data_IF_892516481401
#
_entry.id   IF_892516481401
#
_cell.length_a   1.000
_cell.length_b   1.000
_cell.length_c   1.000
_cell.angle_alpha   90.00
_cell.angle_beta   90.00
_cell.angle_gamma   90.00
#
_symmetry.space_group_name_H-M   'P 1'
#
loop_
_entity.id
_entity.type
_entity.pdbx_description
1 polymer ?
#
# COMPACT_ATOMS: atom_id res chain seq x y z
N UNK A 1 -16.94 -15.89 -9.40
CA UNK A 1 -15.65 -15.46 -9.35
C UNK A 1 -16.47 -13.93 -9.39
N UNK A 2 -16.26 -13.55 -8.09
CA UNK A 2 -16.69 -12.69 -7.78
C UNK A 2 -15.40 -10.80 -8.25
N UNK A 3 -16.01 -10.50 -9.08
CA UNK A 3 -15.02 -9.41 -9.65
C UNK A 3 -15.75 -8.36 -9.10
N UNK A 4 -15.09 -7.89 -7.57
CA UNK A 4 -15.12 -6.85 -6.58
C UNK A 4 -14.76 -5.91 -7.42
N UNK A 5 -15.62 -4.71 -8.15
CA UNK A 5 -14.95 -3.69 -8.52
C UNK A 5 -14.06 -2.68 -7.58
N UNK A 6 -12.82 -2.48 -8.21
CA UNK A 6 -12.51 -1.78 -7.73
C UNK A 6 -12.42 -0.37 -7.26
N UNK A 7 -13.68 0.06 -7.06
CA UNK A 7 -14.23 1.11 -7.02
C UNK A 7 -14.81 1.26 -5.27
N UNK A 8 -15.54 -0.27 -4.98
CA UNK A 8 -16.24 -0.32 -3.94
C UNK A 8 -15.25 -0.53 -2.81
N UNK A 9 -14.28 -1.40 -3.09
CA UNK A 9 -12.63 -1.67 -2.09
C UNK A 9 -12.40 0.16 -1.91
N UNK A 10 -12.09 0.91 -2.92
CA UNK A 10 -11.52 2.41 -2.70
C UNK A 10 -12.30 3.14 -1.79
N UNK A 11 -13.97 2.95 -2.09
CA UNK A 11 -14.95 3.50 -0.87
C UNK A 11 -14.62 3.57 0.51
N UNK A 12 -14.74 1.49 0.50
CA UNK A 12 -14.53 1.01 2.24
C UNK A 12 -13.00 1.42 2.74
N UNK A 13 -12.18 1.94 1.79
CA UNK A 13 -10.71 2.60 2.50
C UNK A 13 -10.27 3.68 3.48
N UNK A 14 -12.34 4.61 3.23
CA UNK A 14 -11.88 5.76 4.01
C UNK A 14 -12.24 5.17 5.96
N UNK A 15 -12.56 4.33 6.21
CA UNK A 15 -12.56 4.00 7.57
C UNK A 15 -11.07 3.05 7.84
N UNK A 16 -10.69 2.33 7.32
CA UNK A 16 -9.48 1.76 7.90
C UNK A 16 -8.67 2.62 8.10
N UNK A 17 -7.68 2.06 9.15
CA UNK A 17 -6.66 2.76 9.84
C UNK A 17 -5.03 2.75 8.67
N UNK A 18 -4.53 3.85 9.07
CA UNK A 18 -2.99 3.87 8.29
C UNK A 18 -2.64 2.49 7.66
N UNK A 19 -2.64 1.75 8.66
CA UNK A 19 -1.75 0.55 8.20
C UNK A 19 -2.38 -0.23 7.54
N UNK A 20 -3.71 -0.67 7.89
CA UNK A 20 -4.72 -1.05 7.00
C UNK A 20 -4.95 -1.05 5.71
N UNK A 21 -4.78 0.66 5.44
CA UNK A 21 -4.66 1.11 4.09
C UNK A 21 -3.76 0.86 3.57
N UNK A 22 -2.46 1.08 3.78
CA UNK A 22 -1.40 0.57 3.14
C UNK A 22 -0.70 -0.85 2.90
N UNK A 23 -1.61 -1.99 3.60
CA UNK A 23 -1.49 -3.47 3.46
C UNK A 23 -2.57 -3.60 2.04
N UNK A 24 -4.10 -3.39 1.85
CA UNK A 24 -4.64 -3.02 0.62
C UNK A 24 -4.12 -2.48 -0.39
N UNK A 25 -3.66 -1.35 -0.04
CA UNK A 25 -3.50 -0.76 -1.37
C UNK A 25 -2.40 -1.06 -2.64
N UNK A 26 -0.71 -2.31 -1.43
CA UNK A 26 0.22 -2.93 -2.32
C UNK A 26 -0.77 -4.30 -3.40
N UNK A 27 -0.13 -4.18 -4.59
CA UNK A 27 -0.97 -5.19 -5.50
C UNK A 27 -0.38 -6.20 -5.43
N UNK A 28 0.84 -6.75 -4.37
CA UNK A 28 1.70 -7.86 -4.29
C UNK A 28 2.16 -8.18 -2.58
N UNK A 29 2.71 -9.13 -2.57
CA UNK A 29 2.91 -10.29 -1.12
C UNK A 29 3.85 -8.97 -0.21
N UNK A 30 3.04 -9.07 0.84
CA UNK A 30 4.02 -7.82 1.62
C UNK A 30 4.23 -9.09 2.90
N UNK A 31 5.26 -8.52 3.24
CA UNK A 31 6.20 -9.64 4.31
C UNK A 31 6.31 -8.98 5.61
N UNK A 32 6.48 -7.87 6.19
CA UNK A 32 6.24 -6.84 7.00
C UNK A 32 5.62 -5.20 6.72
N UNK A 33 5.20 -4.67 8.18
CA UNK A 33 4.75 -3.05 8.14
C UNK A 33 5.51 -2.56 9.48
N UNK A 34 6.25 -2.07 9.33
CA UNK A 34 7.08 -1.62 10.22
C UNK A 34 7.39 0.13 10.25
N UNK A 35 6.64 0.43 11.86
CA UNK A 35 6.87 2.28 11.65
C UNK A 35 7.46 2.67 12.77
N UNK A 36 8.78 3.41 12.24
CA UNK A 36 9.82 4.25 12.68
C UNK A 36 9.87 5.55 12.50
N UNK A 37 9.40 6.19 13.07
CA UNK A 37 9.84 7.93 13.19
C UNK A 37 8.87 8.73 12.14
N UNK A 38 7.41 7.92 12.93
CA UNK A 38 6.26 8.73 11.88
C UNK A 38 6.30 8.17 10.02
N UNK A 39 7.57 7.40 9.69
CA UNK A 39 7.20 6.68 8.78
C UNK A 39 6.89 5.42 8.72
N UNK A 40 6.31 5.25 7.38
CA UNK A 40 5.86 3.50 7.27
C UNK A 40 6.81 2.73 6.23
N UNK A 41 7.38 1.53 6.50
CA UNK A 41 8.10 0.65 5.94
C UNK A 41 7.89 -0.50 5.59
N UNK A 42 7.32 -0.70 4.35
CA UNK A 42 6.74 -1.56 3.79
C UNK A 42 7.69 -2.70 3.23
N UNK A 43 7.89 -3.58 3.55
CA UNK A 43 8.85 -4.92 2.89
C UNK A 43 7.85 -5.82 2.57
N UNK A 44 8.78 -5.96 1.17
CA UNK A 44 8.10 -6.51 0.00
C UNK A 44 8.66 -7.33 -0.84
N UNK A 45 8.18 -8.70 -0.78
CA UNK A 45 8.97 -9.77 -1.59
C UNK A 45 9.59 -8.84 -2.86
N UNK A 46 8.45 -8.28 -3.57
CA UNK A 46 8.92 -8.06 -5.30
C UNK A 46 8.40 -7.16 -5.54
N UNK A 47 9.20 -5.81 -5.93
CA UNK A 47 9.29 -5.00 -6.37
C UNK A 47 9.22 -4.47 -7.62
N UNK A 48 8.50 -3.29 -8.17
CA UNK A 48 8.38 -3.12 -9.64
C UNK A 48 8.10 -1.47 -9.46
N UNK A 49 8.93 -0.67 -10.19
CA UNK A 49 8.97 0.63 -10.51
C UNK A 49 7.14 1.23 -10.91
N UNK A 50 6.84 0.09 -11.59
CA UNK A 50 4.96 0.20 -11.73
C UNK A 50 4.63 -0.27 -10.28
N UNK A 51 4.87 -1.38 -9.70
CA UNK A 51 4.04 -1.31 -8.73
C UNK A 51 4.24 0.01 -7.72
N UNK A 52 5.32 -0.17 -7.46
CA UNK A 52 5.20 1.54 -6.38
C UNK A 52 4.25 2.84 -6.58
N UNK A 53 4.71 2.83 -8.18
CA UNK A 53 3.40 4.07 -8.87
C UNK A 53 2.09 3.68 -8.46
N UNK A 54 1.48 2.26 -8.76
CA UNK A 54 0.61 2.44 -8.97
C UNK A 54 -0.09 2.17 -7.07
N UNK A 55 0.78 1.59 -6.26
CA UNK A 55 0.64 1.65 -4.71
C UNK A 55 0.53 3.47 -4.27
N UNK A 56 1.48 3.80 -4.76
CA UNK A 56 1.00 5.52 -4.74
C UNK A 56 0.02 6.29 -4.94
N UNK A 57 -0.44 5.67 -6.05
CA UNK A 57 -1.47 5.93 -6.69
C UNK A 57 -3.23 5.56 -5.91
N UNK A 58 -3.33 4.28 -5.60
CA UNK A 58 -4.22 3.40 -4.55
C UNK A 58 -3.95 4.46 -3.31
N UNK A 59 -3.28 4.49 -2.67
CA UNK A 59 -3.44 5.56 -1.51
C UNK A 59 -3.69 6.52 -1.88
N UNK A 60 -3.65 7.64 -2.93
CA UNK A 60 -3.91 8.63 -2.84
C UNK A 60 -5.24 9.14 -3.34
N UNK A 61 -6.05 7.96 -4.22
CA UNK A 61 -7.35 7.65 -4.53
C UNK A 61 -8.25 7.53 -3.07
N UNK A 62 -7.50 6.53 -2.37
CA UNK A 62 -8.11 6.33 -1.04
C UNK A 62 -8.54 7.77 -0.17
N UNK A 63 -7.88 8.38 -0.72
CA UNK A 63 -7.76 9.62 0.55
C UNK A 63 -6.24 9.56 1.48
N UNK A 64 -5.70 8.72 0.91
CA UNK A 64 -4.26 9.20 2.30
C UNK A 64 -3.52 9.50 1.19
N UNK A 65 -3.38 10.88 0.50
CA UNK A 65 -2.04 11.37 0.33
C UNK A 65 -0.98 11.49 0.71
N UNK A 66 -1.19 12.22 2.09
CA UNK A 66 -0.10 12.77 3.33
C UNK A 66 0.56 11.05 3.85
N UNK A 67 0.01 9.48 4.31
CA UNK A 67 0.78 8.89 3.99
C UNK A 67 0.90 7.50 2.62
N UNK A 68 1.05 8.26 1.45
CA UNK A 68 1.37 8.15 -0.09
C UNK A 68 3.13 8.72 -0.01
N UNK A 69 3.29 9.67 0.74
CA UNK A 69 4.89 9.94 1.10
C UNK A 69 5.07 9.95 2.00
N UNK A 70 4.81 9.33 3.34
CA UNK A 70 5.69 8.74 4.37
C UNK A 70 5.72 7.40 4.26
N UNK A 71 5.09 6.16 3.35
CA UNK A 71 5.44 4.84 3.39
C UNK A 71 6.51 5.08 2.55
N UNK A 72 7.60 4.12 2.78
CA UNK A 72 8.92 3.54 2.22
C UNK A 72 8.45 2.46 1.85
N UNK A 73 8.95 2.00 0.87
CA UNK A 73 8.36 0.37 0.46
C UNK A 73 10.23 -0.09 -0.14
N UNK A 74 10.43 -0.88 0.78
CA UNK A 74 11.79 -2.09 1.31
C UNK A 74 11.66 -3.38 0.16
N UNK A 75 12.73 -3.66 -0.39
CA UNK A 75 12.23 -5.47 -1.58
C UNK A 75 13.09 -5.62 -0.27
N UNK A 76 12.39 -6.36 0.26
CA UNK A 76 13.56 -8.30 0.21
C UNK A 76 13.43 -9.15 -0.69
N UNK A 77 14.65 -8.32 -1.60
CA UNK A 77 15.14 -9.30 -2.95
C UNK A 77 16.03 -10.78 -1.60
N UNK A 78 14.94 -11.51 -2.30
CA UNK A 78 15.32 -13.09 -2.12
C UNK A 78 15.59 -13.70 -3.46
N UNK A 79 16.95 -13.15 -3.98
CA UNK A 79 17.39 -13.90 -5.23
C UNK A 79 18.00 -15.32 -4.70
#
# INVERSE_FOLDING_TARGET
>A
MVIYTLNRIVNCLRFLNERDAILASYPGTVLSLDEIGGLYVLSVEVCSSYHIKLFKSNLRKAGFKKLSKKVIVKCSKKL
#
